data_IF_895820128843
#
_entry.id   IF_895820128843
#
_cell.length_a   1.000
_cell.length_b   1.000
_cell.length_c   1.000
_cell.angle_alpha   90.00
_cell.angle_beta   90.00
_cell.angle_gamma   90.00
#
_symmetry.space_group_name_H-M   'P 1'
#
loop_
_entity.id
_entity.type
_entity.pdbx_description
1 polymer ?
#
# COMPACT_ATOMS: atom_id res chain seq x y z
N UNK A 1 -28.36 -6.50 17.64
CA UNK A 1 -27.18 -5.76 16.85
C UNK A 1 -27.68 -4.66 15.92
N UNK A 2 -27.44 -3.80 15.88
CA UNK A 2 -28.00 -2.77 14.67
C UNK A 2 -27.45 -2.31 13.30
N UNK A 3 -28.04 -3.19 12.48
CA UNK A 3 -27.32 -3.59 11.13
C UNK A 3 -26.57 -1.98 10.52
N UNK A 4 -27.03 -0.73 11.03
CA UNK A 4 -26.79 0.54 10.61
C UNK A 4 -25.82 0.62 11.42
N UNK A 5 -25.66 0.24 12.87
CA UNK A 5 -24.28 1.00 13.78
C UNK A 5 -22.96 -0.27 13.08
N UNK A 6 -23.32 -1.04 12.51
CA UNK A 6 -22.42 -1.66 11.91
C UNK A 6 -21.82 -1.48 10.59
N UNK A 7 -22.86 -1.39 9.44
CA UNK A 7 -22.59 -0.50 8.20
C UNK A 7 -21.85 0.65 8.01
N UNK A 8 -22.12 1.58 9.28
CA UNK A 8 -21.33 2.75 9.39
C UNK A 8 -19.80 2.86 9.85
N UNK A 9 -19.52 1.38 11.14
CA UNK A 9 -18.44 1.44 11.33
C UNK A 9 -17.37 1.01 10.08
N UNK A 10 -17.69 -0.19 9.05
CA UNK A 10 -17.46 -0.63 7.48
C UNK A 10 -17.39 0.23 6.91
N UNK A 11 -17.89 1.59 6.83
CA UNK A 11 -17.86 2.59 5.99
C UNK A 11 -16.15 3.28 6.61
N UNK A 12 -16.48 3.45 7.86
CA UNK A 12 -15.43 4.26 8.72
C UNK A 12 -14.39 3.60 8.78
N UNK A 13 -14.10 2.15 8.62
CA UNK A 13 -12.55 1.28 8.71
C UNK A 13 -11.86 1.46 7.25
N UNK A 14 -13.00 1.25 6.26
CA UNK A 14 -12.81 1.76 4.48
C UNK A 14 -12.06 2.87 4.68
N UNK A 15 -12.87 3.90 4.87
CA UNK A 15 -12.44 5.43 4.98
C UNK A 15 -10.96 5.87 5.71
N UNK A 16 -10.33 4.80 7.04
CA UNK A 16 -9.40 5.13 7.48
C UNK A 16 -8.24 4.24 6.74
N UNK A 17 -8.71 3.51 5.61
CA UNK A 17 -7.73 2.42 5.18
C UNK A 17 -7.38 3.27 3.89
N UNK A 18 -8.45 3.77 3.37
CA UNK A 18 -7.73 4.82 2.18
C UNK A 18 -6.85 5.33 2.26
N UNK A 19 -7.28 6.51 3.01
CA UNK A 19 -6.34 7.37 3.56
C UNK A 19 -4.85 7.04 4.15
N UNK A 20 -5.07 5.96 4.81
CA UNK A 20 -3.69 5.43 5.10
C UNK A 20 -2.55 5.19 3.76
N UNK A 21 -3.24 4.26 3.08
CA UNK A 21 -2.87 3.76 2.07
C UNK A 21 -2.45 5.19 0.86
N UNK A 22 -2.76 6.16 0.86
CA UNK A 22 -2.64 6.89 -0.13
C UNK A 22 -1.34 7.84 0.94
N UNK A 23 -1.48 8.01 2.47
CA UNK A 23 -0.35 8.84 3.04
C UNK A 23 0.79 8.21 2.37
N UNK A 24 0.85 6.37 2.97
CA UNK A 24 2.53 5.97 2.67
C UNK A 24 2.51 5.87 0.92
N UNK A 25 1.68 6.20 -0.05
CA UNK A 25 1.97 6.33 -1.69
C UNK A 25 2.93 7.43 -1.35
N UNK A 26 2.34 8.92 -1.05
CA UNK A 26 2.65 10.26 -0.59
C UNK A 26 4.56 9.90 -0.14
N UNK A 27 4.44 8.89 0.74
CA UNK A 27 6.01 9.55 2.33
C UNK A 27 6.72 8.51 1.03
N UNK A 28 6.54 7.35 0.27
CA UNK A 28 6.83 6.74 -0.02
C UNK A 28 7.76 7.13 -2.03
N UNK A 29 6.77 8.05 -2.59
CA UNK A 29 6.99 8.96 -3.61
C UNK A 29 8.19 10.06 -3.61
N UNK A 30 8.10 10.57 -1.75
CA UNK A 30 8.85 11.34 -1.61
C UNK A 30 10.30 11.28 -1.10
N UNK A 31 10.23 9.70 -0.31
CA UNK A 31 11.37 9.45 0.07
C UNK A 31 12.57 8.78 -1.23
N UNK A 32 11.72 8.14 -2.37
CA UNK A 32 12.37 7.94 -3.58
C UNK A 32 13.16 9.12 -4.53
N UNK A 33 12.13 10.45 -3.99
CA UNK A 33 12.66 11.52 -4.81
C UNK A 33 13.48 11.99 -4.08
N UNK A 34 13.37 12.02 -2.93
CA UNK A 34 14.72 12.65 -2.07
C UNK A 34 16.05 11.83 -2.41
N UNK A 35 15.99 10.31 -2.60
CA UNK A 35 17.27 9.99 -2.82
C UNK A 35 17.62 9.66 -4.11
N UNK A 36 16.83 10.08 -4.88
CA UNK A 36 17.54 10.42 -6.61
C UNK A 36 18.04 11.56 -6.59
N UNK A 37 17.67 12.42 -5.73
CA UNK A 37 18.49 14.06 -6.36
C UNK A 37 19.57 13.93 -5.33
N UNK A 38 19.38 12.98 -4.10
CA UNK A 38 20.93 13.04 -3.17
C UNK A 38 22.16 12.49 -4.59
N UNK A 39 21.90 11.42 -4.88
CA UNK A 39 23.07 10.84 -5.67
C UNK A 39 23.35 11.10 -7.47
N UNK A 40 22.09 12.55 -7.53
CA UNK A 40 22.39 13.27 -8.81
C UNK A 40 23.47 14.06 -8.84
N UNK A 41 24.62 13.17 -9.62
CA UNK A 41 26.17 13.37 -10.29
C UNK A 41 27.36 12.58 -8.94
N UNK A 42 26.76 11.47 -8.77
CA UNK A 42 27.39 10.59 -8.21
C UNK A 42 27.75 9.82 -8.30
N UNK A 43 29.15 9.19 -8.65
CA UNK A 43 29.79 8.33 -9.13
C UNK A 43 29.37 6.70 -8.59
N UNK A 44 29.15 5.91 -9.60
CA UNK A 44 28.48 4.51 -8.45
C UNK A 44 29.70 3.91 -7.80
N UNK A 45 29.66 4.15 -6.74
CA UNK A 45 30.49 3.74 -5.83
C UNK A 45 29.72 2.40 -4.62
N UNK A 46 30.59 1.25 -4.59
CA UNK A 46 30.27 0.58 -3.40
C UNK A 46 28.94 0.38 -2.43
N UNK A 47 28.61 1.99 -2.08
CA UNK A 47 28.27 2.59 -0.98
C UNK A 47 26.64 2.53 -0.78
N UNK A 48 26.28 2.78 -2.68
CA UNK A 48 25.40 2.92 -3.18
C UNK A 48 23.80 1.66 -3.22
N UNK A 49 24.80 0.42 -2.85
CA UNK A 49 24.03 -0.86 -3.04
C UNK A 49 23.10 -0.68 -2.06
N UNK A 50 23.21 -0.17 -0.74
CA UNK A 50 22.04 0.08 0.31
C UNK A 50 21.43 1.47 0.06
N UNK A 51 21.48 2.23 -0.20
CA UNK A 51 20.20 3.39 -1.37
C UNK A 51 19.71 2.49 -2.18
N UNK A 52 20.14 1.75 -3.16
CA UNK A 52 19.99 1.10 -4.46
C UNK A 52 18.82 0.28 -3.45
N UNK A 53 18.70 -0.48 -2.39
CA UNK A 53 18.23 -1.60 -1.40
C UNK A 53 16.65 -0.42 -1.22
N UNK A 54 16.91 0.26 -0.71
CA UNK A 54 16.43 1.31 -0.06
C UNK A 54 15.02 1.74 -0.88
N UNK A 55 15.64 2.09 -2.75
CA UNK A 55 14.28 2.81 -3.50
C UNK A 55 13.77 1.31 -3.91
N UNK A 56 14.55 0.06 -4.26
CA UNK A 56 13.67 -0.87 -4.28
C UNK A 56 12.57 -1.69 -3.34
N UNK A 57 13.21 -1.58 -1.77
CA UNK A 57 12.12 -1.82 -1.06
C UNK A 57 10.77 -0.40 -0.88
N UNK A 58 11.17 0.53 -1.41
CA UNK A 58 9.96 1.63 -1.28
C UNK A 58 9.50 1.31 -3.35
N UNK A 59 9.75 1.10 -3.88
CA UNK A 59 9.39 0.58 -5.20
C UNK A 59 8.40 -0.30 -4.32
N UNK A 60 8.53 -0.94 -4.13
CA UNK A 60 7.69 -2.60 -4.13
C UNK A 60 6.76 -1.87 -2.86
N UNK A 61 6.90 -0.83 -1.63
CA UNK A 61 5.94 -0.64 -1.02
C UNK A 61 4.80 -0.09 -2.08
N UNK A 62 5.44 1.05 -2.83
CA UNK A 62 4.48 1.76 -3.94
C UNK A 62 3.37 0.72 -4.70
N UNK A 63 3.95 -0.19 -5.21
CA UNK A 63 3.38 -1.02 -5.91
C UNK A 63 2.40 -1.77 -5.67
N UNK A 64 2.62 -2.18 -4.48
CA UNK A 64 1.55 -3.07 -3.08
C UNK A 64 0.33 -2.00 -2.98
N UNK A 65 0.75 -0.48 -2.58
CA UNK A 65 -0.27 0.88 -2.17
C UNK A 65 -0.87 0.75 -3.35
N UNK A 66 -0.93 0.72 -4.71
CA UNK A 66 -1.41 1.14 -6.16
C UNK A 66 -2.50 -0.33 -5.97
N UNK A 67 -1.36 -1.55 -5.59
CA UNK A 67 -2.49 -2.38 -5.79
C UNK A 67 -3.77 -2.75 -5.06
N UNK A 68 -3.08 -2.02 -3.29
CA UNK A 68 -4.65 -1.74 -2.26
C UNK A 68 -5.65 -1.52 -3.49
N UNK A 69 -4.80 -0.14 -3.65
CA UNK A 69 -6.04 1.02 -3.95
C UNK A 69 -6.96 -0.08 -5.23
N UNK A 70 -6.45 -0.67 -6.01
CA UNK A 70 -7.18 -0.95 -7.35
C UNK A 70 -8.14 -2.06 -7.07
N UNK A 71 -7.74 -2.69 -5.81
CA UNK A 71 -8.47 -3.64 -4.96
C UNK A 71 -9.87 -3.06 -4.27
N UNK A 72 -9.43 -1.77 -3.69
CA UNK A 72 -10.35 -1.21 -2.99
C UNK A 72 -12.00 -0.87 -4.20
N UNK A 73 -11.04 -0.43 -5.61
CA UNK A 73 -12.28 -0.10 -6.31
C UNK A 73 -13.24 -1.11 -6.58
N UNK A 74 -12.49 -2.89 -7.32
CA UNK A 74 -13.16 -3.66 -7.33
C UNK A 74 -14.17 -4.17 -6.32
N UNK A 75 -13.71 -4.18 -4.99
CA UNK A 75 -14.90 -4.48 -3.91
C UNK A 75 -15.88 -3.48 -3.91
N UNK A 76 -15.69 -2.10 -3.86
CA UNK A 76 -16.93 -1.13 -4.46
C UNK A 76 -17.41 -1.46 -5.51
N UNK A 77 -16.93 -1.87 -6.53
CA UNK A 77 -17.87 -2.70 -8.11
C UNK A 77 -18.48 -3.27 -7.68
N UNK A 78 -17.85 -5.12 -7.07
CA UNK A 78 -19.08 -6.06 -6.59
C UNK A 78 -19.48 -5.52 -5.52
N UNK A 79 -19.63 -4.37 -4.50
CA UNK A 79 -21.47 -4.05 -3.74
C UNK A 79 -22.03 -3.60 -4.42
N UNK A 80 -21.29 -2.43 -5.51
CA UNK A 80 -22.67 -2.05 -6.43
C UNK A 80 -23.51 -3.02 -6.97
N UNK A 81 -22.78 -3.71 -7.89
CA UNK A 81 -23.26 -5.76 -8.26
C UNK A 81 -24.31 -5.68 -7.37
N UNK A 82 -23.73 -6.04 -6.05
CA UNK A 82 -24.56 -7.33 -5.19
C UNK A 82 -26.51 -6.46 -5.01
N UNK A 83 -25.94 -5.05 -5.14
CA UNK A 83 -27.07 -4.21 -4.38
C UNK A 83 -28.28 -3.59 -6.01
N UNK A 84 -27.58 -3.87 -7.30
CA UNK A 84 -28.31 -3.66 -8.41
C UNK A 84 -28.65 -4.72 -9.13
N UNK A 85 -27.61 -6.03 -9.65
CA UNK A 85 -27.55 -6.73 -10.46
C UNK A 85 -28.13 -8.33 -10.02
N UNK A 86 -27.87 -8.53 -8.60
CA UNK A 86 -27.91 -9.65 -8.08
C UNK A 86 -29.18 -10.13 -7.69
N UNK A 87 -29.97 -10.74 -8.42
CA UNK A 87 -31.51 -11.19 -8.54
C UNK A 87 -31.43 -12.40 -7.99
N UNK A 88 -30.44 -13.46 -7.56
CA UNK A 88 -30.79 -14.56 -6.83
C UNK A 88 -29.99 -14.49 -5.77
N UNK A 89 -30.46 -16.09 -5.00
CA UNK A 89 -29.53 -15.99 -3.87
C UNK A 89 -28.18 -16.40 -4.45
N UNK A 90 -27.75 -17.19 -5.24
CA UNK A 90 -26.45 -17.77 -5.77
C UNK A 90 -25.60 -16.66 -6.22
N UNK A 91 -26.35 -15.40 -6.58
CA UNK A 91 -25.67 -14.26 -7.19
C UNK A 91 -25.01 -13.27 -5.89
N UNK A 92 -25.95 -13.51 -5.13
CA UNK A 92 -25.43 -12.53 -3.77
C UNK A 92 -24.41 -13.53 -3.21
N UNK A 93 -24.80 -14.86 -2.85
CA UNK A 93 -23.67 -15.84 -2.05
C UNK A 93 -22.00 -15.67 -3.21
N UNK A 94 -21.97 -15.30 -4.87
CA UNK A 94 -20.93 -15.45 -5.69
C UNK A 94 -20.49 -13.90 -5.20
N UNK A 95 -21.11 -12.74 -5.14
CA UNK A 95 -20.22 -12.02 -5.24
C UNK A 95 -19.89 -11.58 -3.47
N UNK A 96 -20.75 -11.72 -2.57
CA UNK A 96 -20.21 -11.78 -0.95
C UNK A 96 -18.86 -12.52 -1.45
N UNK A 97 -18.60 -13.60 -1.64
CA UNK A 97 -17.32 -14.26 -2.08
C UNK A 97 -15.98 -13.36 -2.03
N UNK A 98 -16.46 -13.12 -3.32
CA UNK A 98 -15.55 -12.36 -4.10
C UNK A 98 -15.00 -10.72 -3.64
N UNK A 99 -16.54 -10.15 -2.97
CA UNK A 99 -15.93 -8.54 -1.82
C UNK A 99 -14.83 -9.72 -0.83
N UNK A 100 -15.77 -10.62 0.26
CA UNK A 100 -14.30 -11.02 0.95
C UNK A 100 -13.17 -11.22 0.71
N UNK A 101 -12.83 -12.01 -0.47
CA UNK A 101 -11.46 -12.11 -1.27
C UNK A 101 -10.77 -10.97 -1.37
N UNK A 102 -11.48 -10.09 -2.01
CA UNK A 102 -10.58 -8.46 -2.17
C UNK A 102 -10.08 -7.70 -1.14
N UNK A 103 -11.39 -7.80 0.08
CA UNK A 103 -11.01 -7.56 1.58
C UNK A 103 -9.54 -7.71 2.21
N UNK A 104 -9.56 -9.40 1.95
CA UNK A 104 -8.68 -10.38 2.68
C UNK A 104 -6.89 -9.37 1.84
N UNK A 105 -7.31 -9.77 0.51
CA UNK A 105 -6.02 -9.18 -0.18
C UNK A 105 -5.83 -8.05 -0.60
N UNK A 106 -6.88 -7.22 -0.27
CA UNK A 106 -7.01 -5.55 -0.11
C UNK A 106 -5.86 -5.45 1.21
N UNK A 107 -5.98 -6.01 2.62
CA UNK A 107 -5.76 -6.03 3.77
C UNK A 107 -4.41 -6.43 3.70
N UNK A 108 -4.12 -7.58 3.03
CA UNK A 108 -2.42 -8.01 2.80
C UNK A 108 -1.45 -6.97 2.33
N UNK A 109 -1.97 -6.82 0.82
CA UNK A 109 -1.35 -5.78 0.42
C UNK A 109 -1.09 -4.68 0.75
N UNK A 110 -1.95 -4.03 2.19
CA UNK A 110 -1.76 -3.04 3.05
C UNK A 110 -0.43 -3.38 4.06
N UNK A 111 -0.35 -4.37 4.63
CA UNK A 111 0.05 -4.65 5.60
C UNK A 111 1.85 -5.23 5.09
N UNK A 112 2.00 -5.75 3.73
CA UNK A 112 3.44 -5.54 2.87
C UNK A 112 3.78 -4.11 2.43
N UNK A 113 2.78 -3.27 2.25
CA UNK A 113 3.04 -1.78 1.75
C UNK A 113 4.06 -1.39 3.18
N UNK A 114 3.41 -1.63 4.34
CA UNK A 114 3.78 -0.75 5.09
C UNK A 114 5.31 -1.44 5.37
N UNK A 115 5.26 -2.83 5.61
CA UNK A 115 6.57 -3.63 6.11
C UNK A 115 7.67 -3.13 5.15
N UNK A 116 7.53 -3.04 3.63
CA UNK A 116 8.64 -2.49 2.46
C UNK A 116 8.96 -1.16 2.72
N UNK A 117 7.59 -0.28 2.92
CA UNK A 117 8.25 1.13 3.40
C UNK A 117 8.84 1.39 4.37
N UNK A 118 8.83 0.52 5.93
CA UNK A 118 9.79 0.85 7.22
C UNK A 118 11.40 0.22 6.98
N UNK A 119 11.51 -0.98 5.94
CA UNK A 119 12.57 -1.92 5.65
C UNK A 119 13.31 -1.20 4.49
N UNK A 120 12.63 -0.10 3.78
CA UNK A 120 13.88 1.23 2.51
C UNK A 120 14.18 1.95 4.27
N UNK A 121 13.23 2.82 4.68
CA UNK A 121 13.30 3.44 5.69
C UNK A 121 14.31 3.12 6.31
N UNK A 122 15.04 1.85 6.69
CA UNK A 122 15.96 1.15 8.24
C UNK A 122 17.26 1.27 6.78
N UNK A 123 16.93 0.43 6.16
CA UNK A 123 17.89 0.70 4.59
C UNK A 123 18.51 2.45 4.42
N UNK A 124 17.78 3.09 3.98
CA UNK A 124 18.22 4.98 3.41
C UNK A 124 18.75 4.82 5.33
N UNK A 125 18.58 5.03 6.47
CA UNK A 125 19.46 5.07 7.20
C UNK A 125 20.90 4.70 7.77
N UNK A 126 20.65 3.32 7.53
CA UNK A 126 22.19 2.53 7.42
C UNK A 126 22.70 2.84 6.60
N UNK A 127 22.34 3.41 5.14
CA UNK A 127 23.04 4.22 4.05
C UNK A 127 24.12 5.58 4.93
N UNK A 128 22.77 6.10 5.23
CA UNK A 128 23.59 7.77 5.39
C UNK A 128 24.47 7.67 6.70
N UNK A 129 24.33 6.38 7.42
CA UNK A 129 25.27 6.38 8.18
C UNK A 129 26.85 5.79 8.11
N UNK A 130 26.55 4.70 7.08
CA UNK A 130 28.17 4.46 6.67
C UNK A 130 28.59 5.96 6.05
N UNK A 131 27.82 5.73 5.24
CA UNK A 131 28.76 7.75 4.32
C UNK A 131 29.27 8.46 5.48
N UNK A 132 28.37 8.39 6.66
CA UNK A 132 29.26 9.75 7.10
C UNK A 132 29.99 9.09 8.36
N UNK A 133 30.47 7.96 8.20
CA UNK A 133 31.39 7.11 9.17
C UNK A 133 32.80 6.92 8.15
N UNK A 134 32.50 7.39 6.62
CA UNK A 134 33.43 6.78 6.02
C UNK A 134 33.88 8.55 5.07
N UNK A 135 33.36 9.95 6.42
CA UNK A 135 34.05 10.67 6.15
C UNK A 135 34.67 10.81 7.19
#
# INVERSE_FOLDING_TARGET
MDTEAANKLQEQIQGSREKYIYFLLTAAGGCIGYAVEKVAGSVVEWKLIALALSLIAWGISFWFGCRAVKRNEYGLRYNHAYLTAARSPMDKAALDSLMSDEATASASSNRWQFRFFVLGGVAFVLWRLLELLHR
#
